data_IF_067751143455
#
_entry.id   IF_067751143455
#
_cell.length_a   1.000
_cell.length_b   1.000
_cell.length_c   1.000
_cell.angle_alpha   90.00
_cell.angle_beta   90.00
_cell.angle_gamma   90.00
#
_symmetry.space_group_name_H-M   'P 1'
#
loop_
_entity.id
_entity.type
_entity.pdbx_description
1 polymer ?
#
# COMPACT_ATOMS: atom_id res chain seq x y z
N UNK A 1 -4.65 -3.96 22.72
CA UNK A 1 -4.98 -3.04 20.92
C UNK A 1 -4.33 -3.79 20.00
N UNK A 2 -5.07 -4.29 19.23
CA UNK A 2 -4.86 -4.62 17.93
C UNK A 2 -4.35 -3.41 16.91
N UNK A 3 -3.52 -3.30 16.02
CA UNK A 3 -2.86 -2.21 15.31
C UNK A 3 -2.57 -2.44 13.96
N UNK A 4 -3.02 -2.02 12.99
CA UNK A 4 -3.41 -2.07 11.10
C UNK A 4 -1.68 -2.17 10.84
N UNK A 5 -0.72 -3.09 9.99
CA UNK A 5 0.72 -2.34 9.84
C UNK A 5 0.57 -2.84 8.28
N UNK A 6 1.27 -2.19 7.54
CA UNK A 6 1.66 -2.04 5.74
C UNK A 6 2.73 -3.56 5.92
N UNK A 7 1.40 -4.71 4.98
CA UNK A 7 1.89 -6.55 4.63
C UNK A 7 3.36 -6.28 5.02
N UNK A 8 3.73 -5.01 3.80
CA UNK A 8 5.31 -5.57 3.32
C UNK A 8 6.42 -5.55 4.33
N UNK A 9 6.17 -4.92 5.72
CA UNK A 9 6.85 -4.65 7.14
C UNK A 9 6.91 -6.11 7.83
N UNK A 10 5.98 -7.08 7.39
CA UNK A 10 5.74 -8.04 8.09
C UNK A 10 6.45 -9.45 6.95
N UNK A 11 6.97 -9.04 6.46
CA UNK A 11 7.83 -9.79 5.12
C UNK A 11 6.90 -10.15 3.86
N UNK A 12 5.38 -9.50 3.89
CA UNK A 12 4.78 -10.82 2.93
C UNK A 12 5.09 -9.61 1.20
N UNK A 13 5.30 -10.84 0.36
CA UNK A 13 5.85 -9.85 -0.68
C UNK A 13 4.99 -9.10 -2.05
N UNK A 14 4.62 -7.94 -1.32
CA UNK A 14 3.05 -7.50 -1.73
C UNK A 14 3.62 -5.87 -2.27
N UNK A 15 5.27 -5.68 -2.29
CA UNK A 15 5.81 -4.59 -2.80
C UNK A 15 5.12 -4.41 -4.32
N UNK A 16 5.39 -3.16 -4.91
CA UNK A 16 5.14 -3.53 -6.59
C UNK A 16 5.94 -3.37 -6.96
N UNK A 17 7.15 -4.12 -6.92
CA UNK A 17 8.70 -4.60 -7.45
C UNK A 17 8.04 -6.29 -7.21
N UNK A 18 7.20 -7.05 -5.97
CA UNK A 18 7.04 -8.37 -5.74
C UNK A 18 8.04 -8.26 -4.85
N UNK A 19 8.96 -7.89 -4.11
CA UNK A 19 9.18 -8.38 -2.93
C UNK A 19 8.75 -7.78 -1.34
N UNK A 20 9.23 -7.46 -0.89
CA UNK A 20 8.98 -7.27 0.95
C UNK A 20 9.87 -5.84 1.33
N UNK A 21 9.78 -5.61 2.03
CA UNK A 21 10.33 -3.77 3.33
C UNK A 21 10.30 -5.10 4.95
N UNK A 22 10.71 -6.00 5.34
CA UNK A 22 10.26 -6.70 6.15
C UNK A 22 10.99 -5.50 7.18
N UNK A 23 10.86 -5.73 8.41
CA UNK A 23 11.16 -5.07 9.63
C UNK A 23 11.64 -5.56 11.04
N UNK A 24 12.30 -6.58 11.19
CA UNK A 24 12.42 -7.42 11.97
C UNK A 24 12.07 -6.68 13.31
N UNK A 25 11.98 -5.49 13.91
CA UNK A 25 11.51 -4.79 15.34
C UNK A 25 10.51 -4.61 15.61
N UNK A 26 9.27 -5.24 14.57
CA UNK A 26 7.75 -5.66 14.40
C UNK A 26 7.12 -6.90 14.49
N UNK A 27 8.33 -7.95 14.26
CA UNK A 27 8.10 -9.04 14.45
C UNK A 27 7.52 -10.08 15.99
N UNK A 28 8.03 -9.05 17.16
CA UNK A 28 7.90 -9.47 18.14
C UNK A 28 6.44 -9.30 18.38
N UNK A 29 5.77 -8.13 17.52
CA UNK A 29 4.14 -7.56 17.83
C UNK A 29 3.05 -8.18 17.03
N UNK A 30 4.09 -8.74 15.68
CA UNK A 30 3.03 -9.85 15.24
C UNK A 30 3.48 -11.29 15.90
N UNK A 31 4.38 -11.97 16.55
CA UNK A 31 3.87 -12.93 16.91
C UNK A 31 3.17 -12.98 18.21
N UNK A 32 3.01 -11.68 18.76
CA UNK A 32 2.40 -11.55 19.88
C UNK A 32 0.46 -11.20 19.72
N UNK A 33 0.63 -11.45 18.29
CA UNK A 33 -1.09 -11.11 17.59
C UNK A 33 -1.45 -9.96 17.83
N UNK A 34 -0.73 -8.85 17.98
CA UNK A 34 -0.87 -7.35 17.95
C UNK A 34 -0.97 -6.75 16.51
N UNK A 35 -0.22 -7.37 15.62
CA UNK A 35 -0.37 -6.54 14.17
C UNK A 35 -1.33 -7.66 13.22
N UNK A 36 -2.63 -6.66 12.88
CA UNK A 36 -2.70 -6.98 11.79
C UNK A 36 -2.21 -6.77 9.78
N UNK A 37 -1.55 -7.24 9.49
CA UNK A 37 -1.07 -6.82 8.04
C UNK A 37 -1.74 -6.53 7.43
N UNK A 38 -1.47 -5.19 6.84
CA UNK A 38 -2.66 -4.85 5.79
C UNK A 38 -2.18 -4.43 3.85
N UNK A 39 -2.10 -4.42 3.00
CA UNK A 39 -2.07 -3.83 1.61
C UNK A 39 -2.92 -3.56 1.08
N UNK A 40 -3.43 -2.22 1.33
CA UNK A 40 -4.01 -1.04 0.75
C UNK A 40 -4.91 -1.53 -0.87
N UNK A 41 -3.37 -1.28 -1.64
CA UNK A 41 -2.95 -1.93 -3.09
C UNK A 41 -3.50 -2.94 -3.49
N UNK A 42 -3.33 -3.88 -2.92
CA UNK A 42 -3.71 -5.24 -2.74
C UNK A 42 -5.36 -5.83 -3.30
N UNK A 43 -5.77 -4.91 -1.66
CA UNK A 43 -7.31 -5.26 -1.55
C UNK A 43 -7.90 -3.92 -2.10
N UNK A 44 -7.47 -2.77 -3.13
CA UNK A 44 -7.62 -1.98 -3.88
C UNK A 44 -8.09 -2.82 -5.33
N UNK A 45 -7.51 -3.60 -5.17
CA UNK A 45 -7.40 -5.05 -6.37
C UNK A 45 -6.01 -5.10 -7.53
N UNK A 46 -5.31 -3.99 -7.19
CA UNK A 46 -4.00 -4.03 -8.02
C UNK A 46 -3.14 -5.37 -7.45
N UNK A 47 -2.10 -5.88 -9.16
CA UNK A 47 -1.59 -6.96 -8.71
C UNK A 47 -0.13 -6.71 -7.90
N UNK A 48 0.67 -7.88 -7.98
CA UNK A 48 1.89 -8.30 -7.28
C UNK A 48 2.56 -9.04 -8.71
N UNK A 49 3.71 -8.09 -9.15
CA UNK A 49 3.56 -6.82 -9.44
C UNK A 49 3.09 -5.73 -10.18
N UNK A 50 3.36 -4.77 -9.80
CA UNK A 50 2.57 -3.70 -10.65
C UNK A 50 3.53 -2.19 -10.85
N UNK A 51 3.26 -1.62 -11.60
CA UNK A 51 3.64 -0.32 -12.24
C UNK A 51 3.57 0.35 -11.03
N UNK A 52 4.89 1.09 -10.70
CA UNK A 52 4.81 2.55 -9.63
C UNK A 52 4.24 3.39 -9.86
N UNK A 53 2.94 3.96 -9.09
CA UNK A 53 2.08 4.77 -9.10
C UNK A 53 2.45 6.42 -7.98
N UNK A 54 1.90 7.47 -8.02
CA UNK A 54 2.10 8.89 -7.61
C UNK A 54 0.94 9.74 -7.63
N UNK A 55 0.61 10.26 -6.94
CA UNK A 55 0.14 11.48 -6.25
C UNK A 55 0.23 12.74 -7.72
N UNK A 56 -0.88 12.60 -8.67
CA UNK A 56 -0.78 14.07 -9.31
C UNK A 56 -1.40 15.23 -9.40
N UNK A 57 -1.52 16.40 -8.71
CA UNK A 57 -2.23 17.23 -9.07
C UNK A 57 -2.00 17.57 -7.51
N UNK A 58 -2.38 16.78 -6.32
CA UNK A 58 -2.13 17.64 -5.21
C UNK A 58 -1.45 16.06 -3.98
N UNK A 59 -2.39 16.19 -3.16
CA UNK A 59 -1.89 15.05 -2.06
C UNK A 59 -3.14 14.01 -1.20
N UNK A 60 -3.26 13.62 -0.54
CA UNK A 60 -4.00 12.34 -0.66
C UNK A 60 -5.45 12.68 -0.15
N UNK A 61 -5.68 13.92 0.98
CA UNK A 61 -6.71 14.84 0.47
C UNK A 61 -7.51 15.51 -0.47
N UNK A 62 -6.94 15.84 -1.31
CA UNK A 62 -7.29 16.07 -3.16
C UNK A 62 -7.82 15.01 -3.53
N UNK A 63 -7.05 13.92 -3.56
CA UNK A 63 -7.32 12.51 -4.35
C UNK A 63 -9.20 12.11 -3.46
N UNK A 64 -8.62 12.26 -2.19
CA UNK A 64 -10.33 12.07 -1.56
C UNK A 64 -11.41 12.67 -2.23
N UNK A 65 -11.04 14.17 -2.45
CA UNK A 65 -12.08 14.99 -2.87
C UNK A 65 -12.32 15.49 -4.18
N UNK A 66 -11.80 14.44 -5.02
CA UNK A 66 -11.77 14.13 -6.47
C UNK A 66 -10.76 15.33 -7.31
N UNK A 67 -10.02 16.16 -6.53
CA UNK A 67 -9.42 16.69 -7.10
C UNK A 67 -8.10 16.85 -7.41
N UNK A 68 -7.33 15.63 -7.27
CA UNK A 68 -6.38 14.61 -7.72
C UNK A 68 -6.41 13.55 -7.97
N UNK A 69 -5.62 12.75 -8.78
CA UNK A 69 -5.69 11.21 -8.83
C UNK A 69 -3.84 11.21 -8.55
N UNK A 70 -4.33 9.41 -8.98
CA UNK A 70 -3.53 8.39 -8.56
C UNK A 70 -3.22 8.01 -10.07
N UNK A 71 -1.62 8.15 -10.55
CA UNK A 71 -1.49 7.94 -11.88
C UNK A 71 0.56 7.14 -11.87
N UNK A 72 -0.02 6.18 -12.92
CA UNK A 72 1.19 5.02 -12.93
C UNK A 72 2.75 6.35 -13.80
N UNK A 73 3.57 5.41 -13.45
CA UNK A 73 4.29 6.13 -14.44
C UNK A 73 4.41 5.95 -15.87
N UNK A 74 3.79 5.27 -16.34
CA UNK A 74 2.62 5.11 -17.64
C UNK A 74 1.64 5.60 -18.18
N UNK A 75 1.45 6.59 -17.03
CA UNK A 75 0.11 7.90 -16.90
C UNK A 75 -1.50 6.96 -17.14
N UNK A 76 -1.39 5.93 -16.57
CA UNK A 76 -2.52 5.02 -16.48
C UNK A 76 -3.18 5.46 -15.05
N UNK A 77 -4.16 5.98 -15.12
CA UNK A 77 -5.52 6.31 -13.98
C UNK A 77 -4.97 4.86 -13.04
N UNK A 78 -5.37 5.01 -11.70
CA UNK A 78 -5.50 3.80 -10.95
C UNK A 78 -6.08 4.49 -9.55
N UNK A 79 -6.73 5.61 -10.01
CA UNK A 79 -7.09 6.56 -8.96
C UNK A 79 -8.36 5.52 -7.71
N UNK A 80 -9.30 4.74 -8.22
CA UNK A 80 -10.24 4.06 -7.72
C UNK A 80 -9.34 2.44 -7.00
N UNK A 81 -8.34 2.11 -7.40
CA UNK A 81 -7.56 1.14 -6.46
C UNK A 81 -6.88 2.06 -5.11
N UNK A 82 -6.96 3.28 -4.65
CA UNK A 82 -6.12 3.73 -3.54
C UNK A 82 -7.40 4.47 -3.32
N UNK A 83 -8.89 4.52 -3.64
CA UNK A 83 -9.62 4.89 -2.34
C UNK A 83 -10.19 3.82 -1.48
#
# INVERSE_FOLDING_TARGET
MVKLVSACLLGCEVTWRGGHNLREELMRFAAAGELIPICPEQLGGLPTPRPPAEIVGGDGHAVLEGRARVLTQQGQDVTENYL
#
